data_IF_039585423524
#
_entry.id   IF_039585423524
#
_cell.length_a   1.000
_cell.length_b   1.000
_cell.length_c   1.000
_cell.angle_alpha   90.00
_cell.angle_beta   90.00
_cell.angle_gamma   90.00
#
_symmetry.space_group_name_H-M   'P 1'
#
loop_
_entity.id
_entity.type
_entity.pdbx_description
1 polymer ?
#
# COMPACT_ATOMS: atom_id res chain seq x y z
N UNK A 1 12.42 -9.21 -1.87
CA UNK A 1 12.41 -9.28 -2.64
C UNK A 1 11.79 -9.18 -3.77
N UNK A 2 12.25 -8.86 -5.21
CA UNK A 2 12.12 -8.13 -6.38
C UNK A 2 10.46 -8.06 -6.43
N UNK A 3 9.99 -7.23 -6.94
CA UNK A 3 8.10 -7.24 -7.32
C UNK A 3 7.82 -8.56 -8.56
N UNK A 4 6.77 -8.99 -7.85
CA UNK A 4 6.63 -10.81 -8.39
C UNK A 4 6.97 -10.32 -10.23
N UNK A 5 7.12 -11.58 -10.99
CA UNK A 5 7.55 -11.22 -12.67
C UNK A 5 6.19 -10.48 -13.19
N UNK A 6 5.02 -10.90 -12.91
CA UNK A 6 3.94 -10.77 -13.51
C UNK A 6 3.56 -9.42 -13.46
N UNK A 7 3.54 -8.67 -11.92
CA UNK A 7 3.67 -7.17 -11.65
C UNK A 7 4.73 -6.58 -12.64
N UNK A 8 6.08 -6.67 -12.55
CA UNK A 8 6.96 -6.23 -13.42
C UNK A 8 6.72 -5.97 -14.85
N UNK A 9 6.26 -7.09 -15.35
CA UNK A 9 5.78 -6.87 -16.83
C UNK A 9 4.42 -6.22 -17.00
N UNK A 10 3.70 -5.94 -16.04
CA UNK A 10 2.51 -4.70 -16.07
C UNK A 10 2.88 -3.52 -15.70
N UNK A 11 4.02 -3.02 -14.83
CA UNK A 11 4.78 -2.40 -15.06
C UNK A 11 5.38 -1.64 -16.17
N UNK A 12 6.19 -2.41 -16.51
CA UNK A 12 7.15 -2.18 -17.94
C UNK A 12 5.75 -1.96 -18.93
N UNK A 13 5.12 -3.19 -19.13
CA UNK A 13 4.13 -2.67 -20.63
C UNK A 13 2.93 -3.02 -20.16
N UNK A 14 2.09 -1.34 -19.29
CA UNK A 14 0.64 -2.42 -19.14
C UNK A 14 -0.40 -2.05 -20.10
N UNK A 15 -0.03 -1.67 -21.02
CA UNK A 15 -0.74 -2.01 -22.38
C UNK A 15 -1.06 -3.31 -22.74
N UNK A 16 -0.06 -4.20 -22.52
CA UNK A 16 -0.45 -5.26 -22.78
C UNK A 16 -0.80 -6.41 -22.08
N UNK A 17 -1.60 -5.84 -20.84
CA UNK A 17 -1.62 -6.79 -19.48
C UNK A 17 -2.89 -6.21 -19.10
N UNK A 18 -3.44 -4.80 -19.17
CA UNK A 18 -4.25 -3.91 -18.81
C UNK A 18 -4.83 -3.49 -20.39
N UNK A 19 -6.59 -3.68 -20.01
CA UNK A 19 -8.04 -3.23 -20.97
C UNK A 19 -7.36 -2.12 -21.05
N UNK A 20 -7.06 -0.93 -20.25
CA UNK A 20 -6.73 0.33 -20.41
C UNK A 20 -6.30 0.63 -19.61
N UNK A 21 -5.08 1.75 -19.71
CA UNK A 21 -4.13 2.12 -18.61
C UNK A 21 -4.47 3.20 -17.87
N UNK A 22 -5.40 2.02 -16.76
CA UNK A 22 -6.12 3.15 -15.59
C UNK A 22 -5.86 2.96 -14.25
N UNK A 23 -5.89 3.70 -13.54
CA UNK A 23 -5.36 3.40 -11.49
C UNK A 23 -6.54 2.69 -11.11
N UNK A 24 -7.87 2.61 -11.49
CA UNK A 24 -8.61 1.43 -11.07
C UNK A 24 -8.45 0.71 -11.76
N UNK A 25 -8.57 0.29 -13.32
CA UNK A 25 -8.05 -1.37 -13.87
C UNK A 25 -6.94 -2.02 -13.03
N UNK A 26 -5.98 -1.05 -13.06
CA UNK A 26 -4.18 -1.78 -12.39
C UNK A 26 -4.60 -2.03 -10.81
N UNK A 27 -5.33 -1.37 -9.88
CA UNK A 27 -5.91 -1.39 -8.62
C UNK A 27 -6.80 -2.93 -8.56
N UNK A 28 -7.45 -3.07 -9.68
CA UNK A 28 -8.41 -4.45 -10.02
C UNK A 28 -7.31 -5.35 -10.49
N UNK A 29 -6.65 -5.21 -11.05
CA UNK A 29 -5.34 -6.22 -11.54
C UNK A 29 -4.66 -6.79 -10.04
N UNK A 30 -3.92 -6.05 -9.19
CA UNK A 30 -3.24 -6.09 -8.21
C UNK A 30 -3.93 -7.04 -7.07
N UNK A 31 -5.56 -6.45 -6.65
CA UNK A 31 -6.60 -6.92 -6.02
C UNK A 31 -7.10 -8.75 -6.33
N UNK A 32 -6.68 -8.60 -7.68
CA UNK A 32 -7.33 -9.92 -8.23
C UNK A 32 -6.38 -11.15 -8.01
N UNK A 33 -4.25 -10.69 -8.49
CA UNK A 33 -3.42 -11.37 -8.23
C UNK A 33 -3.16 -11.45 -6.77
N UNK A 34 -3.48 -10.60 -5.70
CA UNK A 34 -3.78 -10.86 -4.42
C UNK A 34 -4.65 -12.19 -3.94
N UNK A 35 -5.77 -12.41 -4.12
CA UNK A 35 -6.88 -12.90 -4.14
C UNK A 35 -6.41 -14.27 -4.78
N UNK A 36 -5.74 -14.27 -5.99
CA UNK A 36 -5.34 -15.94 -6.27
C UNK A 36 -4.07 -16.55 -5.61
N UNK A 37 -3.28 -15.32 -5.21
CA UNK A 37 -2.03 -15.59 -3.98
C UNK A 37 -2.79 -16.01 -2.81
N UNK A 38 -3.40 -16.56 -2.48
CA UNK A 38 -4.48 -16.19 -1.17
C UNK A 38 -4.41 -15.50 -0.01
N UNK A 39 -4.11 -14.16 -0.94
CA UNK A 39 -3.92 -12.62 0.18
C UNK A 39 -3.06 -12.31 0.46
N UNK A 40 -1.59 -12.88 0.27
CA UNK A 40 -0.50 -12.95 0.88
C UNK A 40 0.68 -11.78 -0.10
N UNK A 41 0.29 -11.51 -1.23
CA UNK A 41 1.44 -9.83 -1.82
C UNK A 41 0.65 -8.81 -0.83
N UNK A 42 -0.55 -8.71 -0.40
CA UNK A 42 -0.96 -7.39 0.09
C UNK A 42 -0.67 -7.61 1.48
N UNK A 43 -0.71 -8.12 2.40
CA UNK A 43 -0.41 -8.63 3.93
C UNK A 43 0.42 -7.28 4.62
N UNK A 44 0.06 -6.55 4.84
CA UNK A 44 1.05 -5.38 6.05
C UNK A 44 1.04 -4.15 4.94
N UNK A 45 0.35 -4.07 3.80
CA UNK A 45 0.42 -2.94 2.52
C UNK A 45 -0.38 -2.03 3.06
N UNK A 46 -1.60 -1.90 3.61
CA UNK A 46 -2.27 -0.64 3.85
C UNK A 46 -1.96 -0.01 5.50
N UNK A 47 -1.27 -0.84 6.21
CA UNK A 47 -0.68 -0.04 7.66
C UNK A 47 0.91 0.12 6.72
N UNK A 48 1.70 0.02 6.21
CA UNK A 48 2.91 0.37 5.11
C UNK A 48 2.31 2.06 4.84
N UNK A 49 1.41 2.07 4.05
CA UNK A 49 0.56 3.15 3.44
C UNK A 49 0.37 4.28 4.77
N UNK A 50 -0.34 3.94 5.63
CA UNK A 50 -0.90 4.49 6.84
C UNK A 50 0.28 5.40 7.28
N UNK A 51 1.10 4.19 7.47
CA UNK A 51 2.68 5.33 8.07
C UNK A 51 2.85 6.14 7.00
N UNK A 52 2.69 5.57 5.77
CA UNK A 52 3.65 7.07 5.29
C UNK A 52 2.80 8.13 4.80
N UNK A 53 1.61 8.11 4.94
CA UNK A 53 0.56 8.89 4.85
C UNK A 53 0.24 9.76 5.58
N UNK A 54 0.96 9.06 7.11
CA UNK A 54 0.48 9.74 8.72
C UNK A 54 -0.57 10.65 8.49
N UNK A 55 -2.01 9.82 8.16
CA UNK A 55 -3.34 10.53 8.25
C UNK A 55 -4.55 9.39 9.21
N UNK A 56 -5.33 9.95 9.09
CA UNK A 56 -6.45 8.68 9.29
C UNK A 56 -6.35 7.08 8.37
N UNK A 57 -6.73 6.26 9.26
CA UNK A 57 -6.65 4.87 8.25
C UNK A 57 -8.21 4.16 7.99
N UNK A 58 -8.83 5.06 7.98
CA UNK A 58 -10.23 4.62 7.44
C UNK A 58 -10.32 4.47 6.13
N UNK A 59 -9.40 4.59 5.02
CA UNK A 59 -9.69 4.18 4.03
C UNK A 59 -8.94 2.98 3.03
N UNK A 60 -9.58 2.66 2.19
CA UNK A 60 -8.95 1.62 1.08
C UNK A 60 -7.27 2.02 1.07
N UNK A 61 -6.80 0.75 0.99
CA UNK A 61 -5.38 1.16 -0.02
C UNK A 61 -5.02 1.61 -1.01
N UNK A 62 -5.73 1.72 -1.66
CA UNK A 62 -5.81 1.90 -2.97
C UNK A 62 -6.33 3.97 -2.97
N UNK A 63 -7.21 4.65 -1.80
CA UNK A 63 -7.48 5.41 -1.82
C UNK A 63 -6.07 6.44 -0.87
N UNK A 64 -5.50 5.83 -0.12
CA UNK A 64 -4.55 6.31 0.52
C UNK A 64 -3.29 5.82 -0.18
N UNK A 65 -2.66 5.34 -1.10
CA UNK A 65 -1.82 5.36 -2.63
C UNK A 65 -2.38 6.82 -3.14
N UNK A 66 -3.56 6.47 -3.43
CA UNK A 66 -3.64 8.14 -4.31
C UNK A 66 -3.55 9.68 -3.18
N UNK A 67 -3.30 9.56 -1.81
CA UNK A 67 -3.49 10.73 -1.46
C UNK A 67 -1.91 11.04 -1.07
N UNK A 68 -1.23 9.90 -1.11
CA UNK A 68 0.39 10.14 -1.02
C UNK A 68 0.46 10.61 -2.44
N UNK A 69 -0.23 10.18 -2.97
CA UNK A 69 0.39 10.35 -4.75
C UNK A 69 0.50 11.73 -4.90
N UNK A 70 -0.89 12.22 -5.03
CA UNK A 70 -1.26 13.79 -4.71
C UNK A 70 -0.63 14.46 -3.76
N UNK A 71 -0.01 13.91 -2.77
CA UNK A 71 0.79 14.98 -1.77
C UNK A 71 2.40 14.86 -1.92
N UNK A 72 2.99 13.86 -2.35
CA UNK A 72 4.32 13.65 -3.14
C UNK A 72 4.67 14.48 -4.30
N UNK A 73 3.56 14.14 -5.43
CA UNK A 73 3.67 14.96 -6.57
C UNK A 73 2.29 16.35 -6.58
N UNK A 74 2.95 17.02 -5.66
CA UNK A 74 2.02 18.27 -5.54
C UNK A 74 2.72 18.89 -6.66
N UNK A 75 1.79 20.09 -7.43
CA UNK A 75 2.45 20.60 -8.66
C UNK A 75 3.00 20.05 -9.90
N UNK A 76 3.10 18.95 -9.61
CA UNK A 76 3.61 18.34 -11.06
C UNK A 76 2.33 17.97 -12.06
N UNK A 77 2.07 18.73 -12.96
CA UNK A 77 1.00 18.67 -13.46
C UNK A 77 1.14 17.30 -14.48
N UNK A 78 2.37 16.76 -14.59
CA UNK A 78 2.52 15.07 -15.12
C UNK A 78 1.93 13.88 -14.15
N UNK A 79 1.92 14.42 -12.76
CA UNK A 79 1.32 13.71 -11.76
C UNK A 79 -0.09 12.97 -12.04
N UNK A 80 -0.68 13.91 -12.97
CA UNK A 80 -2.10 13.31 -12.80
C UNK A 80 -2.61 12.58 -14.09
N UNK A 81 -1.75 12.08 -14.68
CA UNK A 81 -2.24 11.13 -15.65
C UNK A 81 -2.22 9.82 -15.30
N UNK A 82 -3.23 8.80 -15.53
CA UNK A 82 -3.25 7.74 -15.61
C UNK A 82 -1.96 6.77 -15.61
N UNK A 83 -1.46 7.18 -16.32
CA UNK A 83 -0.15 6.44 -16.56
C UNK A 83 0.92 6.69 -15.49
N UNK A 84 0.72 8.05 -15.25
CA UNK A 84 1.64 8.21 -13.81
C UNK A 84 1.25 7.85 -12.69
N UNK A 85 0.08 7.27 -12.58
CA UNK A 85 -0.86 6.79 -11.37
C UNK A 85 -0.58 5.57 -11.34
N UNK A 86 -0.24 4.67 -12.40
CA UNK A 86 -0.66 3.42 -12.60
C UNK A 86 1.09 2.69 -12.09
N UNK A 87 1.98 3.97 -12.85
CA UNK A 87 3.41 4.28 -12.77
C UNK A 87 4.08 3.65 -11.17
N UNK A 88 3.13 4.98 -10.24
CA UNK A 88 3.26 4.92 -8.86
C UNK A 88 3.27 3.76 -8.21
N UNK A 89 2.13 3.60 -8.63
CA UNK A 89 1.33 1.92 -7.88
C UNK A 89 2.33 0.98 -8.34
N UNK A 90 2.67 0.59 -9.02
CA UNK A 90 3.74 -0.31 -9.16
C UNK A 90 5.19 0.15 -8.22
N UNK A 91 5.10 1.23 -8.44
CA UNK A 91 6.99 1.41 -7.72
C UNK A 91 6.61 1.80 -6.22
N UNK A 92 5.05 2.00 -5.90
CA UNK A 92 5.12 1.66 -3.85
C UNK A 92 5.09 0.27 -3.71
N UNK A 93 4.02 -0.42 -4.62
CA UNK A 93 4.71 -1.96 -4.36
C UNK A 93 5.87 -2.17 -4.27
N UNK A 94 7.08 -2.16 -5.51
CA UNK A 94 8.50 -2.63 -5.06
C UNK A 94 9.24 -1.95 -3.93
N UNK A 95 8.72 -0.99 -3.44
CA UNK A 95 9.41 -0.36 -2.30
C UNK A 95 8.59 -0.74 -0.68
N UNK A 96 7.56 -1.21 -1.22
CA UNK A 96 6.94 -1.77 -0.08
C UNK A 96 7.44 -3.28 0.28
N UNK A 97 7.58 -4.16 -0.82
CA UNK A 97 7.72 -5.67 -1.11
C UNK A 97 8.92 -5.78 -0.37
N UNK A 98 10.06 -4.70 -0.33
CA UNK A 98 11.42 -4.44 -0.48
C UNK A 98 11.85 -4.16 0.63
N UNK A 99 10.59 -3.57 1.55
CA UNK A 99 10.95 -3.03 3.20
C UNK A 99 10.36 -4.68 3.69
N UNK A 100 9.22 -5.52 3.18
CA UNK A 100 8.54 -6.48 4.00
C UNK A 100 9.20 -7.86 4.23
N UNK A 101 10.43 -7.93 3.17
CA UNK A 101 10.94 -8.79 2.90
C UNK A 101 12.45 -9.29 3.90
N UNK A 102 12.39 -7.71 4.38
CA UNK A 102 14.32 -7.61 5.36
C UNK A 102 13.74 -8.40 6.60
N UNK A 103 14.79 -8.93 7.18
CA UNK A 103 14.71 -10.05 8.24
C UNK A 103 13.59 -9.78 9.47
N UNK A 104 13.33 -8.77 9.43
CA UNK A 104 12.34 -8.05 10.76
C UNK A 104 11.17 -7.36 10.00
N UNK A 105 11.11 -7.11 8.76
CA UNK A 105 10.40 -6.20 7.56
C UNK A 105 8.98 -6.45 8.53
N UNK A 106 8.08 -7.14 7.66
CA UNK A 106 6.81 -7.57 8.01
C UNK A 106 6.56 -6.86 9.81
N UNK A 107 7.49 -7.59 11.02
CA UNK A 107 7.13 -7.33 11.96
C UNK A 107 6.84 -5.79 12.47
N UNK A 108 8.30 -5.12 11.92
CA UNK A 108 8.42 -3.97 12.08
C UNK A 108 6.82 -3.05 11.56
N UNK A 109 6.93 -3.17 10.60
CA UNK A 109 5.52 -2.84 9.78
C UNK A 109 4.31 -2.76 11.03
N UNK A 110 4.02 -4.34 11.74
CA UNK A 110 2.90 -3.88 11.93
C UNK A 110 3.18 -3.33 13.79
N UNK A 111 4.73 -3.16 14.54
CA UNK A 111 4.87 -3.28 15.14
C UNK A 111 4.77 -1.26 15.03
N UNK A 112 5.33 -0.66 14.16
CA UNK A 112 5.45 0.64 14.02
C UNK A 112 3.47 0.85 13.52
N UNK A 113 2.87 0.26 12.90
CA UNK A 113 1.29 0.56 13.18
C UNK A 113 0.90 0.59 13.84
N UNK A 114 0.98 -0.30 14.96
CA UNK A 114 0.66 -0.67 16.56
C UNK A 114 1.00 0.88 17.07
N UNK A 115 2.25 1.41 17.29
CA UNK A 115 2.52 2.13 17.72
C UNK A 115 1.87 3.47 17.71
N UNK A 116 1.67 3.84 16.05
CA UNK A 116 1.12 5.05 15.45
C UNK A 116 -0.35 4.60 16.00
N UNK A 117 -0.96 3.41 16.62
CA UNK A 117 -2.56 3.85 16.51
C UNK A 117 -2.58 4.21 17.91
N UNK A 118 -1.82 3.83 18.40
CA UNK A 118 -1.48 3.93 20.03
C UNK A 118 -1.57 5.77 20.44
N UNK A 119 -0.72 6.23 19.16
CA UNK A 119 -0.55 7.79 19.72
C UNK A 119 -1.75 8.48 19.01
N UNK A 120 -2.54 7.83 18.51
CA UNK A 120 -4.16 8.35 18.26
C UNK A 120 -5.16 8.92 19.21
N UNK A 121 -5.29 10.01 19.34
CA UNK A 121 -6.35 10.67 20.69
C UNK A 121 -7.56 9.30 20.24
N UNK A 122 -8.22 8.95 18.99
CA UNK A 122 -9.39 8.17 19.15
C UNK A 122 -9.23 6.81 18.98
N UNK A 123 -7.61 5.73 19.50
CA UNK A 123 -7.64 4.85 19.52
C UNK A 123 -7.63 4.40 21.11
N UNK A 124 -8.55 3.95 22.02
CA UNK A 124 -8.26 3.76 22.97
C UNK A 124 -9.11 1.94 23.17
N UNK A 125 -9.11 1.58 24.28
CA UNK A 125 -9.95 0.25 24.97
C UNK A 125 -11.22 -0.08 24.31
N UNK A 126 -11.95 1.27 24.05
CA UNK A 126 -13.42 0.68 23.42
C UNK A 126 -13.48 0.96 22.07
N UNK A 127 -11.97 0.93 21.28
CA UNK A 127 -11.99 0.54 19.63
C UNK A 127 -12.18 -1.13 19.39
N UNK A 128 -13.40 -1.39 18.51
CA UNK A 128 -13.37 -2.60 17.91
C UNK A 128 -11.81 -3.24 18.25
N UNK A 129 -11.02 -2.34 17.32
CA UNK A 129 -9.87 -3.23 16.80
C UNK A 129 -8.41 -3.04 18.15
N UNK A 130 -8.72 -2.55 19.17
CA UNK A 130 -7.64 -2.23 20.55
C UNK A 130 -6.80 -3.79 21.00
N UNK A 131 -6.16 -3.98 20.95
CA UNK A 131 -5.04 -5.09 21.47
C UNK A 131 -4.33 -4.53 22.72
N UNK A 132 -4.69 -5.35 23.96
CA UNK A 132 -4.09 -5.00 25.11
C UNK A 132 -2.23 -4.91 25.13
N UNK A 133 -1.49 -4.47 25.30
CA UNK A 133 -0.22 -5.27 25.45
C UNK A 133 -0.10 -6.18 26.66
N UNK A 134 0.99 -7.23 26.35
CA UNK A 134 0.67 -7.79 27.27
C UNK A 134 1.84 -7.17 28.04
N UNK A 135 1.46 -7.31 29.63
CA UNK A 135 2.52 -6.78 30.13
C UNK A 135 3.59 -7.46 30.09
N UNK A 136 5.00 -7.13 30.14
CA UNK A 136 6.52 -7.87 30.34
C UNK A 136 6.27 -7.92 32.00
#
# INVERSE_FOLDING_TARGET
>A
MPLPHVLEMVRRCPGMYLRCVQFDVAVAFVDGFDVATNGGLLVGFREWLVLRLNDGNNLAWSQILLRIDQSERAGDPSAATEEARVAFLFSTLDEFLSERERPTGMRSIFVRYEDWLRAQDWYDPGSPDWVPRSKD
#
